data_IF_484339487699
#
_entry.id   IF_484339487699
#
_cell.length_a   1.000
_cell.length_b   1.000
_cell.length_c   1.000
_cell.angle_alpha   90.00
_cell.angle_beta   90.00
_cell.angle_gamma   90.00
#
_symmetry.space_group_name_H-M   'P 1'
#
loop_
_entity.id
_entity.type
_entity.pdbx_description
1 polymer ?
#
# COMPACT_ATOMS: atom_id res chain seq x y z
N UNK A 1 4.29 -23.72 -26.54
CA UNK A 1 3.65 -23.44 -25.06
C UNK A 1 4.86 -22.78 -24.46
N UNK A 2 4.05 -21.94 -24.32
CA UNK A 2 4.91 -20.89 -22.65
C UNK A 2 5.22 -21.19 -21.45
N UNK A 3 6.57 -21.64 -21.18
CA UNK A 3 6.63 -22.11 -19.64
C UNK A 3 6.80 -20.57 -18.80
N UNK A 4 6.40 -20.67 -18.11
CA UNK A 4 6.28 -19.40 -16.46
C UNK A 4 7.72 -19.94 -15.86
N UNK A 5 8.76 -18.93 -15.30
CA UNK A 5 9.53 -19.23 -14.20
C UNK A 5 8.69 -19.58 -13.01
N UNK A 6 9.26 -20.37 -12.12
CA UNK A 6 8.77 -20.05 -10.43
C UNK A 6 9.76 -18.25 -10.40
N UNK A 7 8.92 -17.51 -9.70
CA UNK A 7 9.31 -16.42 -9.60
C UNK A 7 9.85 -16.85 -7.90
N UNK A 8 10.92 -15.74 -7.20
CA UNK A 8 11.51 -15.32 -5.90
C UNK A 8 9.90 -14.94 -5.18
N UNK A 9 10.18 -15.31 -3.73
CA UNK A 9 9.99 -14.15 -2.79
C UNK A 9 10.08 -12.65 -2.85
N UNK A 10 9.71 -11.52 -2.85
CA UNK A 10 10.56 -10.07 -2.85
C UNK A 10 11.23 -10.30 -1.54
N UNK A 11 12.12 -8.93 -1.01
CA UNK A 11 12.79 -9.40 0.24
C UNK A 11 12.10 -7.88 1.20
N UNK A 12 11.93 -8.05 1.82
CA UNK A 12 11.77 -6.92 3.17
C UNK A 12 12.80 -6.03 3.57
N UNK A 13 14.05 -5.60 1.70
CA UNK A 13 14.51 -4.43 2.41
C UNK A 13 13.85 -2.93 1.98
N UNK A 14 14.84 -1.52 2.83
CA UNK A 14 14.49 -0.39 2.33
C UNK A 14 14.67 0.43 1.17
N UNK A 15 13.26 0.65 0.89
CA UNK A 15 12.66 1.35 -0.99
C UNK A 15 13.22 2.51 -0.27
N UNK A 16 14.21 3.68 -1.26
CA UNK A 16 14.44 5.22 -1.07
C UNK A 16 13.47 5.87 -2.48
N UNK A 17 12.63 6.73 -2.46
CA UNK A 17 12.34 7.57 -3.46
C UNK A 17 12.80 9.17 -3.08
N UNK A 18 12.39 10.42 -3.94
CA UNK A 18 12.37 11.68 -3.18
C UNK A 18 11.56 12.36 -2.14
N UNK A 19 10.42 11.94 -2.39
CA UNK A 19 9.15 12.16 -1.23
C UNK A 19 8.80 11.19 0.30
N UNK A 20 9.80 9.84 -0.63
CA UNK A 20 9.71 9.15 1.03
C UNK A 20 10.98 8.08 1.01
N UNK A 21 11.05 7.38 2.03
CA UNK A 21 11.46 6.16 1.89
C UNK A 21 10.85 5.17 3.07
N UNK A 22 10.71 3.80 2.27
CA UNK A 22 9.80 2.99 3.28
C UNK A 22 10.83 2.20 3.94
N UNK A 23 10.91 2.06 5.31
CA UNK A 23 12.17 1.19 6.16
C UNK A 23 11.29 -0.14 6.29
N UNK A 24 11.96 -1.29 6.12
CA UNK A 24 11.52 -2.26 7.02
C UNK A 24 10.56 -2.06 8.56
N UNK A 25 9.80 -2.75 8.85
CA UNK A 25 8.99 -2.19 9.94
C UNK A 25 9.87 -3.38 10.90
N UNK A 26 9.91 -2.02 12.35
CA UNK A 26 10.75 -2.60 13.03
C UNK A 26 9.87 -2.13 14.46
N UNK A 27 8.50 -2.95 15.26
CA UNK A 27 8.08 -2.61 16.25
C UNK A 27 8.19 -1.60 16.86
N UNK A 28 9.18 -2.25 17.33
CA UNK A 28 10.43 -1.60 19.18
C UNK A 28 10.73 0.11 18.34
N UNK A 29 10.90 0.32 17.27
CA UNK A 29 11.20 1.57 16.36
C UNK A 29 10.63 2.40 16.67
N UNK A 30 9.48 1.61 15.49
CA UNK A 30 8.06 2.73 14.88
C UNK A 30 6.79 2.91 15.96
N UNK A 31 6.32 1.98 16.80
CA UNK A 31 5.24 1.72 17.08
C UNK A 31 5.09 3.72 17.83
N UNK A 32 6.46 4.15 18.44
CA UNK A 32 6.17 5.39 19.20
C UNK A 32 5.65 6.70 17.70
N UNK A 33 5.94 6.58 17.11
CA UNK A 33 5.79 7.48 16.08
C UNK A 33 4.49 7.16 15.12
N UNK A 34 4.35 6.00 14.93
CA UNK A 34 3.40 5.60 14.50
C UNK A 34 2.11 6.00 15.04
N UNK A 35 2.23 5.60 16.32
CA UNK A 35 1.08 5.72 17.41
C UNK A 35 0.98 7.04 17.39
N UNK A 36 1.87 8.04 17.86
CA UNK A 36 1.30 9.43 17.51
C UNK A 36 0.56 10.07 16.64
N UNK A 37 1.09 9.64 15.09
CA UNK A 37 0.03 10.38 13.83
C UNK A 37 -1.43 9.45 13.26
N UNK A 38 -1.58 8.59 13.93
CA UNK A 38 -3.01 7.63 13.72
C UNK A 38 -3.43 7.62 15.01
N UNK A 39 -3.17 8.21 16.17
CA UNK A 39 -4.51 8.55 17.07
C UNK A 39 -4.71 9.61 18.31
N UNK A 40 -5.20 9.85 18.91
CA UNK A 40 -5.75 11.21 19.93
C UNK A 40 -6.51 11.78 19.71
N UNK A 41 -6.60 12.37 18.78
CA UNK A 41 -8.08 13.18 17.09
C UNK A 41 -9.14 12.34 16.40
N UNK A 42 -10.05 12.77 16.52
CA UNK A 42 -11.05 11.89 15.57
C UNK A 42 -10.51 12.27 14.10
N UNK A 43 -9.51 13.38 13.90
CA UNK A 43 -9.05 13.13 12.53
C UNK A 43 -7.96 12.17 12.18
N UNK A 44 -7.04 11.62 13.05
CA UNK A 44 -6.11 10.87 12.96
C UNK A 44 -6.62 9.30 12.89
N UNK A 45 -7.81 9.10 13.77
CA UNK A 45 -8.19 8.49 13.63
C UNK A 45 -9.15 7.73 12.40
N UNK A 46 -9.09 8.36 11.80
CA UNK A 46 -10.07 8.13 10.62
C UNK A 46 -9.02 7.20 9.20
N UNK A 47 -8.21 6.81 10.07
CA UNK A 47 -7.28 5.90 9.47
C UNK A 47 -7.80 4.77 9.17
N UNK A 48 -8.42 4.48 10.64
CA UNK A 48 -9.05 3.00 10.31
C UNK A 48 -10.01 2.47 10.32
N UNK A 49 -10.80 3.74 9.68
CA UNK A 49 -12.33 3.39 9.29
C UNK A 49 -12.39 2.02 8.10
N UNK A 50 -11.87 1.75 7.46
CA UNK A 50 -12.05 1.07 6.67
C UNK A 50 -10.71 -0.05 6.38
N UNK A 51 -10.18 -0.02 7.68
CA UNK A 51 -8.65 -1.23 7.93
C UNK A 51 -10.07 -2.64 8.48
N UNK A 52 -8.77 -3.73 8.97
CA UNK A 52 -9.56 -4.63 9.12
C UNK A 52 -9.10 -4.64 10.60
N UNK A 53 -8.71 -3.48 11.36
CA UNK A 53 -7.94 -3.87 12.95
C UNK A 53 -8.10 -1.80 13.19
N UNK A 54 -7.58 -1.84 14.00
CA UNK A 54 -7.44 -0.22 14.79
C UNK A 54 -9.22 0.16 15.36
N UNK A 55 -9.23 1.19 15.92
CA UNK A 55 -7.73 1.82 16.43
C UNK A 55 -7.48 1.24 17.63
N UNK A 56 -6.26 1.96 18.14
CA UNK A 56 -5.94 0.92 18.97
C UNK A 56 -5.71 1.76 20.53
N UNK A 57 -5.80 1.18 21.33
CA UNK A 57 -6.40 1.60 22.84
C UNK A 57 -4.75 1.81 23.58
N UNK A 58 -3.78 1.63 23.12
CA UNK A 58 -2.68 2.25 23.41
C UNK A 58 -1.56 2.32 22.44
N UNK A 59 -0.30 2.84 22.64
CA UNK A 59 1.03 2.70 21.91
C UNK A 59 1.36 0.79 22.52
N UNK A 60 1.14 0.21 23.72
CA UNK A 60 1.38 -0.99 23.44
C UNK A 60 0.73 -2.05 23.11
N UNK A 61 -0.33 -1.86 22.99
CA UNK A 61 -1.62 -2.53 22.25
C UNK A 61 -1.40 -2.31 20.74
N UNK A 62 -0.74 -1.45 20.03
CA UNK A 62 -0.41 -0.95 18.96
C UNK A 62 0.83 -1.78 18.11
N UNK A 63 1.93 -2.10 19.90
CA UNK A 63 2.96 -2.88 19.06
C UNK A 63 2.70 -4.22 19.39
N UNK A 64 2.33 -4.88 20.16
CA UNK A 64 1.88 -6.01 20.17
C UNK A 64 1.51 -6.52 18.90
N UNK A 65 0.34 -6.06 17.96
CA UNK A 65 -0.29 -5.65 17.06
C UNK A 65 0.65 -6.03 15.89
N UNK A 66 1.75 -5.43 15.85
CA UNK A 66 3.13 -4.83 14.71
C UNK A 66 3.78 -6.00 14.84
N UNK A 67 3.89 -6.73 16.00
CA UNK A 67 4.90 -7.82 16.48
C UNK A 67 4.29 -9.04 15.64
N UNK A 68 2.73 -9.29 16.38
CA UNK A 68 1.44 -10.66 15.82
C UNK A 68 1.54 -10.67 14.84
N UNK A 69 1.19 -9.66 14.17
CA UNK A 69 0.27 -9.81 12.47
C UNK A 69 0.85 -8.95 11.61
N UNK A 70 1.96 -7.80 11.08
CA UNK A 70 2.40 -7.22 10.48
C UNK A 70 4.23 -8.37 10.49
N UNK A 71 4.53 -8.21 11.33
CA UNK A 71 6.38 -8.64 11.43
C UNK A 71 6.49 -10.60 11.70
N UNK A 72 7.27 -10.70 10.54
CA UNK A 72 7.35 -12.44 10.68
C UNK A 72 6.84 -13.43 10.36
N UNK A 73 5.38 -13.21 9.62
CA UNK A 73 4.80 -13.93 8.89
C UNK A 73 5.28 -14.03 7.05
N UNK A 74 5.34 -15.11 6.64
CA UNK A 74 5.80 -15.41 5.58
C UNK A 74 5.74 -15.13 4.54
N UNK A 75 3.72 -14.24 4.82
CA UNK A 75 3.67 -13.93 3.25
C UNK A 75 3.29 -12.60 3.56
N UNK A 76 3.78 -11.87 4.29
CA UNK A 76 3.57 -10.23 4.89
C UNK A 76 4.41 -9.89 4.95
N UNK A 77 4.79 -8.59 3.87
CA UNK A 77 6.44 -7.40 4.51
C UNK A 77 5.79 -6.53 4.44
N UNK A 78 6.36 -5.81 5.98
CA UNK A 78 5.58 -4.77 5.75
C UNK A 78 6.90 -3.73 6.14
N UNK A 79 6.30 -2.28 5.76
CA UNK A 79 7.20 -1.09 5.68
C UNK A 79 6.89 0.00 6.45
N UNK A 80 7.90 0.50 7.29
CA UNK A 80 7.09 2.06 7.65
C UNK A 80 7.42 3.40 6.92
N UNK A 81 7.01 4.35 6.30
CA UNK A 81 6.98 4.88 5.63
C UNK A 81 7.40 6.07 6.62
N UNK A 82 8.33 6.70 6.05
CA UNK A 82 8.93 8.37 6.29
C UNK A 82 8.68 9.11 4.95
N UNK A 83 7.69 10.56 5.51
CA UNK A 83 8.10 11.43 4.41
C UNK A 83 9.55 12.36 4.54
N UNK A 84 10.37 11.97 3.77
CA UNK A 84 11.88 12.75 3.88
C UNK A 84 11.89 14.10 3.67
N UNK A 85 10.85 15.25 3.68
CA UNK A 85 11.04 16.17 3.72
C UNK A 85 10.71 16.31 5.31
N UNK A 86 10.18 15.91 5.88
CA UNK A 86 10.10 16.18 7.58
C UNK A 86 10.76 15.31 8.41
N UNK A 87 11.56 14.41 7.90
CA UNK A 87 12.13 12.90 8.68
C UNK A 87 11.00 12.61 9.33
N UNK A 88 9.42 12.04 9.20
CA UNK A 88 8.47 11.93 9.92
C UNK A 88 8.31 10.46 9.72
N UNK A 89 6.92 9.68 10.42
CA UNK A 89 6.99 8.19 10.62
C UNK A 89 5.56 8.76 9.99
N UNK A 90 5.39 8.85 8.79
CA UNK A 90 3.55 8.86 8.39
C UNK A 90 2.65 8.25 7.89
N UNK A 91 3.07 6.55 7.77
CA UNK A 91 2.17 5.85 7.78
C UNK A 91 2.73 4.38 7.66
N UNK A 92 2.59 3.67 7.33
CA UNK A 92 2.78 1.68 6.74
C UNK A 92 2.30 1.42 5.09
N UNK A 93 2.99 0.71 4.64
CA UNK A 93 2.37 0.01 3.44
C UNK A 93 2.50 -1.33 3.79
N UNK A 94 2.06 -2.38 2.61
CA UNK A 94 2.60 -3.91 3.13
C UNK A 94 2.48 -4.78 1.57
N UNK A 95 2.71 -5.45 1.94
CA UNK A 95 3.09 -6.74 0.53
C UNK A 95 2.46 -7.75 1.12
N UNK A 96 1.13 -8.14 0.84
CA UNK A 96 0.25 -9.55 1.23
C UNK A 96 -0.02 -10.49 0.34
N UNK A 97 -0.32 -11.63 0.17
CA UNK A 97 -0.98 -12.68 -0.21
C UNK A 97 0.25 -12.85 -1.67
N UNK A 98 1.37 -12.91 -0.85
CA UNK A 98 2.37 -13.28 -2.16
C UNK A 98 2.06 -14.68 -2.75
N UNK A 99 2.36 -15.21 -3.68
CA UNK A 99 2.70 -16.15 -4.33
C UNK A 99 3.82 -16.34 -5.65
N UNK A 100 5.01 -16.35 -5.22
CA UNK A 100 5.95 -16.91 -5.87
C UNK A 100 5.89 -17.53 -7.11
N UNK A 101 4.87 -18.98 -6.85
CA UNK A 101 4.63 -19.77 -7.94
C UNK A 101 3.82 -19.31 -9.06
N UNK A 102 3.22 -18.69 -8.80
CA UNK A 102 2.07 -17.49 -9.96
C UNK A 102 2.79 -15.87 -10.16
N UNK A 103 4.01 -15.36 -9.40
CA UNK A 103 3.92 -14.20 -9.68
C UNK A 103 3.42 -12.67 -9.55
N UNK A 104 2.34 -13.12 -8.17
CA UNK A 104 1.84 -12.11 -7.89
C UNK A 104 1.70 -12.20 -6.30
N UNK A 105 1.81 -10.82 -6.07
CA UNK A 105 1.03 -9.88 -4.87
C UNK A 105 -0.23 -9.11 -3.99
N UNK A 106 -0.51 -8.95 -3.17
CA UNK A 106 -1.23 -7.57 -3.13
C UNK A 106 -0.71 -6.65 -2.20
N UNK A 107 -0.59 -4.98 -2.42
CA UNK A 107 -0.45 -4.00 -1.87
C UNK A 107 -1.21 -4.13 -1.11
N UNK A 108 -1.68 -3.90 0.39
CA UNK A 108 -2.38 -4.07 1.59
C UNK A 108 -1.47 -3.05 2.82
N UNK A 109 -2.38 -3.48 3.65
CA UNK A 109 -2.46 -2.55 5.02
C UNK A 109 -1.99 -1.10 4.94
N UNK A 110 -2.43 -0.48 3.72
CA UNK A 110 -1.82 0.62 3.41
C UNK A 110 -2.70 1.77 4.36
N UNK A 111 -1.69 2.72 5.40
CA UNK A 111 -2.93 3.83 5.66
C UNK A 111 -1.73 4.78 6.18
N UNK A 112 -1.94 6.35 6.09
CA UNK A 112 -1.17 7.33 5.91
C UNK A 112 -1.76 8.29 7.08
N UNK A 113 -0.88 8.96 8.00
CA UNK A 113 -1.42 10.12 8.34
C UNK A 113 -2.31 11.30 8.05
N UNK A 114 -3.12 11.96 8.50
CA UNK A 114 -4.25 13.22 7.91
C UNK A 114 -3.11 13.89 7.36
N UNK A 115 -2.04 14.34 7.84
CA UNK A 115 -1.27 15.52 7.62
C UNK A 115 -0.30 15.36 6.04
N UNK A 116 -0.40 13.84 5.60
CA UNK A 116 0.14 13.59 3.97
C UNK A 116 -0.89 13.25 3.32
N UNK A 117 -2.20 13.94 3.48
CA UNK A 117 -3.17 13.23 2.51
C UNK A 117 -3.14 14.32 1.31
N UNK A 118 -3.21 14.13 0.12
CA UNK A 118 -2.85 15.05 -0.78
C UNK A 118 -1.58 15.49 -1.34
N UNK A 119 -0.58 14.70 -0.91
CA UNK A 119 0.80 14.95 -0.88
C UNK A 119 1.29 13.85 -2.06
N UNK A 120 2.48 13.65 -2.22
CA UNK A 120 3.08 13.03 -3.11
C UNK A 120 3.22 11.25 -2.27
N UNK A 121 3.26 11.56 -0.78
CA UNK A 121 3.73 10.39 -0.05
C UNK A 121 2.98 9.18 -0.49
N UNK A 122 1.80 9.22 -0.88
CA UNK A 122 0.84 7.90 -1.03
C UNK A 122 1.52 7.05 -2.64
N UNK A 123 0.99 8.02 -3.48
CA UNK A 123 1.67 7.93 -5.11
C UNK A 123 3.12 7.31 -4.74
N UNK A 124 4.38 7.56 -4.31
CA UNK A 124 5.28 7.44 -4.73
C UNK A 124 5.72 6.07 -3.52
N UNK A 125 5.39 5.91 -2.02
CA UNK A 125 4.99 4.75 -1.19
C UNK A 125 4.89 3.50 -2.68
N UNK A 126 3.74 3.62 -3.16
CA UNK A 126 3.13 2.50 -3.99
C UNK A 126 3.78 2.17 -5.23
N UNK A 127 4.56 3.03 -6.14
CA UNK A 127 5.42 3.48 -7.24
C UNK A 127 6.75 2.94 -6.92
N UNK A 128 7.39 2.84 -5.77
CA UNK A 128 8.54 2.30 -4.98
C UNK A 128 8.18 0.46 -4.60
N UNK A 129 6.67 0.25 -4.50
CA UNK A 129 6.65 -1.03 -4.38
C UNK A 129 6.18 -1.80 -5.52
N UNK A 130 5.65 -1.51 -6.51
CA UNK A 130 5.75 -1.77 -7.98
C UNK A 130 6.83 -1.86 -8.82
N UNK A 131 7.59 -0.81 -8.63
CA UNK A 131 8.82 -1.05 -9.17
C UNK A 131 9.86 -1.90 -8.03
N UNK A 132 9.29 -2.74 -7.31
CA UNK A 132 10.40 -3.67 -6.36
C UNK A 132 9.48 -5.07 -6.78
N UNK A 133 7.74 -5.12 -7.38
CA UNK A 133 7.30 -6.06 -7.76
C UNK A 133 7.67 -6.31 -9.37
N UNK A 134 7.45 -5.20 -10.34
CA UNK A 134 7.79 -5.26 -11.73
C UNK A 134 8.57 -5.59 -12.14
N UNK A 135 9.66 -4.43 -11.87
CA UNK A 135 10.94 -4.59 -12.42
C UNK A 135 12.05 -5.65 -11.55
N UNK A 136 11.93 -5.27 -10.71
CA UNK A 136 13.33 -6.19 -9.68
C UNK A 136 13.08 -7.63 -9.67
N UNK A 137 11.66 -8.05 -9.22
CA UNK A 137 11.17 -9.54 -8.79
C UNK A 137 10.36 -9.95 -10.02
N UNK A 138 10.00 -9.01 -11.27
CA UNK A 138 9.66 -9.61 -12.34
C UNK A 138 8.02 -10.23 -12.27
N UNK A 139 7.11 -10.02 -11.23
CA UNK A 139 5.95 -10.28 -10.93
C UNK A 139 5.18 -9.91 -11.88
N UNK A 140 3.94 -10.96 -12.66
CA UNK A 140 3.27 -10.22 -13.23
C UNK A 140 2.07 -10.07 -13.23
N UNK A 141 1.92 -9.81 -11.94
CA UNK A 141 0.03 -9.13 -11.43
C UNK A 141 0.51 -8.58 -9.70
N UNK A 142 -0.09 -7.30 -9.50
CA UNK A 142 -0.31 -6.83 -8.58
C UNK A 142 -1.67 -6.24 -7.75
N UNK A 143 -2.61 -6.55 -7.21
CA UNK A 143 -3.36 -6.94 -6.96
C UNK A 143 -3.75 -5.77 -5.60
N UNK A 144 -4.42 -4.78 -5.80
CA UNK A 144 -5.13 -4.05 -4.59
C UNK A 144 -6.82 -4.55 -4.34
N UNK A 145 -6.72 -4.11 -2.89
CA UNK A 145 -8.30 -4.34 -2.14
C UNK A 145 -9.10 -3.45 -1.58
N UNK A 146 -9.79 -2.94 -1.61
CA UNK A 146 -10.63 -1.99 -0.25
C UNK A 146 -12.10 -2.35 -0.46
N UNK A 147 -12.78 -2.24 0.65
CA UNK A 147 -14.12 -2.01 0.94
C UNK A 147 -14.48 -0.99 -0.05
N UNK A 148 -15.43 -1.64 -0.49
CA UNK A 148 -16.64 -1.04 -1.03
C UNK A 148 -17.02 0.37 -0.84
N UNK A 149 -17.16 0.81 0.20
CA UNK A 149 -17.49 1.90 0.76
C UNK A 149 -15.67 2.91 0.98
N UNK A 150 -15.15 2.28 0.70
CA UNK A 150 -13.72 3.23 1.06
C UNK A 150 -13.23 3.60 -0.50
N UNK A 151 -14.73 4.83 -0.64
CA UNK A 151 -13.98 5.50 -2.04
C UNK A 151 -12.68 5.91 -2.34
N UNK A 152 -12.08 6.51 -1.02
CA UNK A 152 -10.84 7.06 -1.34
C UNK A 152 -10.04 6.09 -1.66
N UNK A 153 -10.18 4.90 -1.14
CA UNK A 153 -9.08 3.57 -1.49
C UNK A 153 -9.21 3.59 -3.20
N UNK A 154 -10.72 3.29 -3.76
CA UNK A 154 -11.12 2.81 -4.69
C UNK A 154 -10.69 4.09 -5.82
N UNK A 155 -10.73 5.19 -5.86
CA UNK A 155 -9.96 6.32 -6.53
C UNK A 155 -8.60 6.34 -6.31
N UNK A 156 -7.93 5.44 -5.31
CA UNK A 156 -6.06 5.79 -5.22
C UNK A 156 -5.95 4.44 -6.34
N UNK A 157 -6.62 3.29 -5.79
CA UNK A 157 -6.39 2.28 -7.19
C UNK A 157 -6.71 2.84 -8.44
N UNK A 158 -7.83 3.21 -8.95
CA UNK A 158 -7.79 3.61 -10.14
C UNK A 158 -7.00 5.00 -10.64
N UNK A 159 -6.77 5.59 -9.74
CA UNK A 159 -5.65 6.66 -10.67
C UNK A 159 -4.34 6.31 -10.46
N UNK A 160 -3.49 5.54 -10.14
CA UNK A 160 -2.48 4.66 -10.14
C UNK A 160 -2.18 3.32 -11.23
N UNK A 161 -3.66 3.50 -12.06
CA UNK A 161 -3.69 2.74 -13.08
C UNK A 161 -4.11 1.19 -12.56
N UNK A 162 -4.63 0.71 -11.78
CA UNK A 162 -4.91 -0.71 -11.18
C UNK A 162 -6.51 -0.32 -12.25
N UNK A 163 -7.03 -2.12 -12.88
CA UNK A 163 -8.05 -2.29 -13.17
C UNK A 163 -8.96 -2.53 -12.27
N UNK A 164 -10.42 -2.07 -12.33
CA UNK A 164 -11.07 -3.09 -11.38
C UNK A 164 -11.69 -4.32 -12.38
N UNK A 165 -11.61 -5.31 -11.65
CA UNK A 165 -11.50 -6.64 -12.01
C UNK A 165 -13.47 -7.67 -11.49
N UNK A 166 -13.85 -6.79 -10.58
CA UNK A 166 -14.79 -7.20 -9.78
C UNK A 166 -15.23 -6.91 -8.20
N UNK A 167 -16.48 -7.10 -7.70
CA UNK A 167 -16.99 -6.87 -6.18
C UNK A 167 -17.63 -8.31 -5.69
N UNK A 168 -16.51 -8.52 -4.80
CA UNK A 168 -17.27 -9.98 -3.76
C UNK A 168 -18.00 -9.35 -3.29
N UNK A 169 -18.99 -10.00 -2.77
CA UNK A 169 -20.71 -8.99 -2.10
C UNK A 169 -20.37 -10.22 -0.80
N UNK A 170 -21.20 -9.55 -0.08
CA UNK A 170 -20.68 -10.66 1.30
C UNK A 170 -19.14 -10.91 1.60
N UNK A 171 -18.21 -10.43 1.23
CA UNK A 171 -16.68 -11.49 1.14
C UNK A 171 -16.43 -11.34 2.74
N UNK A 172 -16.84 -10.46 3.55
CA UNK A 172 -16.36 -10.15 5.00
C UNK A 172 -17.61 -9.21 6.18
N UNK A 173 -16.92 -9.58 7.03
CA UNK A 173 -18.02 -8.88 8.59
C UNK A 173 -16.00 -8.24 8.97
N UNK A 174 -16.29 -7.10 8.70
CA UNK A 174 -15.04 -6.10 9.55
C UNK A 174 -16.21 -5.78 10.74
N UNK A 175 -15.20 -5.50 12.04
CA UNK A 175 -15.95 -4.57 12.86
C UNK A 175 -17.30 -5.09 13.01
N UNK A 176 -17.81 -6.04 12.64
CA UNK A 176 -19.54 -6.20 13.20
C UNK A 176 -20.17 -5.47 12.07
N UNK A 177 -19.55 -4.97 10.82
CA UNK A 177 -20.12 -4.61 9.52
C UNK A 177 -19.50 -5.50 8.39
N UNK A 178 -21.12 -5.56 7.38
CA UNK A 178 -20.84 -5.92 6.11
C UNK A 178 -20.09 -5.46 5.67
N UNK A 179 -19.05 -6.37 5.19
CA UNK A 179 -17.87 -5.44 3.66
C UNK A 179 -18.14 -6.65 2.26
N UNK A 180 -18.45 -5.83 1.45
CA UNK A 180 -17.94 -5.98 -0.31
C UNK A 180 -16.73 -5.87 -0.65
N UNK A 181 -15.97 -6.59 -1.26
CA UNK A 181 -14.27 -5.75 -1.61
C UNK A 181 -14.82 -5.31 -2.76
N UNK A 182 -13.90 -4.35 -3.40
CA UNK A 182 -13.47 -4.32 -4.58
C UNK A 182 -12.70 -4.86 -5.02
N UNK A 183 -12.08 -5.48 -6.10
CA UNK A 183 -10.49 -5.98 -6.53
C UNK A 183 -10.54 -5.16 -7.42
N UNK A 184 -8.80 -4.87 -7.95
CA UNK A 184 -8.42 -4.23 -9.03
C UNK A 184 -7.06 -4.47 -9.04
N UNK A 185 -6.42 -5.08 -10.78
CA UNK A 185 -4.87 -5.52 -10.72
C UNK A 185 -4.44 -4.34 -11.79
N UNK A 186 -3.41 -4.94 -11.44
CA UNK A 186 -2.15 -4.21 -12.81
C UNK A 186 -1.25 -5.30 -12.92
N UNK A 187 -1.15 -5.34 -13.83
CA UNK A 187 -0.31 -6.30 -15.17
C UNK A 187 1.17 -6.00 -15.45
N UNK A 188 1.68 -6.99 -15.72
CA UNK A 188 3.48 -7.08 -16.21
C UNK A 188 3.25 -5.81 -17.44
N UNK A 189 2.04 -6.39 -18.26
CA UNK A 189 2.30 -5.83 -19.22
C UNK A 189 1.69 -4.43 -19.17
N UNK A 190 1.01 -4.00 -18.42
CA UNK A 190 0.54 -2.40 -18.38
C UNK A 190 1.48 -1.19 -17.43
N UNK A 191 2.25 -2.21 -16.50
CA UNK A 191 2.96 -1.35 -15.98
C UNK A 191 4.57 -0.70 -16.69
N UNK A 192 4.52 -0.65 -17.90
CA UNK A 192 5.64 -0.31 -18.98
C UNK A 192 5.01 1.43 -18.58
N UNK A 193 3.93 1.59 -19.46
CA UNK A 193 3.10 2.50 -19.25
C UNK A 193 2.45 3.24 -17.69
N UNK A 194 1.96 2.37 -17.28
CA UNK A 194 2.08 3.12 -15.58
C UNK A 194 3.23 3.96 -15.20
N UNK A 195 4.14 3.44 -15.16
CA UNK A 195 5.78 3.57 -14.73
C UNK A 195 6.07 4.69 -14.81
N UNK A 196 6.31 5.18 -16.36
CA UNK A 196 6.47 6.21 -17.41
C UNK A 196 5.00 7.66 -16.97
N UNK A 197 3.87 7.22 -16.54
CA UNK A 197 3.14 8.03 -16.15
C UNK A 197 3.42 8.43 -14.17
N UNK A 198 3.42 7.24 -13.71
CA UNK A 198 4.08 7.81 -12.57
C UNK A 198 5.49 8.55 -12.19
N UNK A 199 6.46 8.27 -13.11
CA UNK A 199 7.39 9.11 -13.52
C UNK A 199 7.76 10.41 -13.70
N UNK A 200 6.72 10.99 -14.56
CA UNK A 200 6.10 11.95 -15.13
C UNK A 200 5.70 13.00 -14.18
N UNK A 201 4.42 12.33 -13.28
CA UNK A 201 3.47 12.56 -12.21
C UNK A 201 4.64 12.99 -11.47
N UNK A 202 5.38 12.33 -10.45
CA UNK A 202 6.28 12.17 -9.72
C UNK A 202 7.69 13.42 -9.58
N UNK A 203 8.10 13.33 -10.71
CA UNK A 203 9.35 13.91 -11.00
C UNK A 203 9.53 15.29 -12.28
N UNK A 204 8.57 15.09 -12.72
CA UNK A 204 8.60 16.49 -13.54
C UNK A 204 8.03 17.62 -12.66
N UNK A 205 8.49 18.75 -13.54
CA UNK A 205 7.55 20.17 -13.06
C UNK A 205 6.08 20.36 -13.33
N UNK A 206 5.52 19.07 -14.37
CA UNK A 206 4.40 19.50 -15.20
C UNK A 206 2.95 19.38 -13.94
N UNK A 207 1.84 19.89 -14.40
CA UNK A 207 0.74 19.88 -13.55
C UNK A 207 -0.06 18.92 -14.20
N UNK A 208 0.37 17.61 -13.84
CA UNK A 208 -0.09 16.77 -14.73
C UNK A 208 -1.56 16.04 -13.52
N UNK A 209 -2.49 15.59 -14.20
CA UNK A 209 -3.66 14.51 -13.74
C UNK A 209 -2.98 13.04 -13.87
N UNK A 210 -2.90 12.81 -12.57
CA UNK A 210 -2.22 11.20 -13.06
C UNK A 210 -3.43 10.03 -13.37
N UNK A 211 -4.59 10.15 -12.85
CA UNK A 211 -6.08 9.44 -13.45
C UNK A 211 -6.09 10.12 -15.01
N UNK A 212 -6.13 11.02 -15.23
CA UNK A 212 -6.05 11.48 -17.13
C UNK A 212 -4.80 10.87 -17.87
N UNK A 213 -3.33 10.51 -17.31
CA UNK A 213 -2.44 9.49 -18.18
C UNK A 213 -2.70 8.15 -18.16
N UNK A 214 -3.05 7.66 -16.85
CA UNK A 214 -3.60 6.31 -16.87
C UNK A 214 -5.10 6.13 -17.23
N UNK A 215 -6.01 6.62 -17.72
CA UNK A 215 -7.12 6.08 -17.95
C UNK A 215 -7.95 6.88 -19.47
N UNK A 216 -6.76 7.97 -19.52
CA UNK A 216 -7.46 8.74 -20.53
C UNK A 216 -6.44 7.70 -22.07
#
# INVERSE_FOLDING_TARGET
MMYYPTWRSPERIPLSGQFVTLMPLVPARDVAGLYAVSHGTPEKEAVWNYLFYGPFRSSITMKAWLENDMVGKANILTWTVFENASETQVGIVALQAIVPEHGRAEISHVWFSPAVHKSKVNTESQFLLLCHLFDQHRYRRVEWKCDALNHASRTAAMRMGFLHEGRFRQHMIVKGKNRDTDWFAMTDKEWPRCKTNFEKWLYSDEKLSLMELNNG
#
